data_IF_046667262216
#
_entry.id   IF_046667262216
#
_cell.length_a   1.000
_cell.length_b   1.000
_cell.length_c   1.000
_cell.angle_alpha   90.00
_cell.angle_beta   90.00
_cell.angle_gamma   90.00
#
_symmetry.space_group_name_H-M   'P 1'
#
loop_
_entity.id
_entity.type
_entity.pdbx_description
1 polymer ?
#
# COMPACT_ATOMS: atom_id res chain seq x y z
N UNK A 1 -48.05 42.59 36.56
CA UNK A 1 -46.88 42.65 35.44
C UNK A 1 -46.38 41.16 34.87
N UNK A 2 -46.77 40.34 33.74
CA UNK A 2 -46.62 39.26 33.15
C UNK A 2 -45.31 38.46 32.77
N UNK A 3 -45.35 37.35 33.09
CA UNK A 3 -44.55 36.08 33.06
C UNK A 3 -44.98 34.70 33.34
N UNK A 4 -45.86 34.21 32.41
CA UNK A 4 -45.38 33.18 31.41
C UNK A 4 -43.91 32.83 31.42
N UNK A 5 -43.48 31.39 31.80
CA UNK A 5 -44.50 30.70 30.67
C UNK A 5 -44.05 29.18 31.91
N UNK A 6 -44.94 28.23 31.08
CA UNK A 6 -44.98 26.64 31.62
C UNK A 6 -43.89 25.71 31.33
N UNK A 7 -43.82 24.41 31.41
CA UNK A 7 -42.37 23.68 31.37
C UNK A 7 -42.63 22.60 30.15
N UNK A 8 -41.30 22.71 29.54
CA UNK A 8 -41.48 21.75 28.17
C UNK A 8 -40.81 20.13 28.88
N UNK A 9 -42.09 20.09 28.62
CA UNK A 9 -41.87 18.06 28.11
C UNK A 9 -40.94 17.78 28.07
N UNK A 10 -40.34 16.76 28.80
CA UNK A 10 -39.23 15.41 28.06
C UNK A 10 -40.24 14.92 26.96
N UNK A 11 -38.58 14.60 26.04
CA UNK A 11 -38.78 13.98 24.90
C UNK A 11 -37.37 13.25 24.80
N UNK A 12 -37.84 11.70 25.69
CA UNK A 12 -36.93 10.92 24.73
C UNK A 12 -36.96 10.10 23.76
N UNK A 13 -35.89 10.40 22.85
CA UNK A 13 -35.72 9.97 21.43
C UNK A 13 -34.61 9.22 21.42
N UNK A 14 -34.69 7.82 22.06
CA UNK A 14 -33.99 6.56 21.38
C UNK A 14 -34.57 6.16 20.28
N UNK A 15 -33.49 7.01 19.05
CA UNK A 15 -34.01 6.18 17.27
C UNK A 15 -32.56 5.12 17.58
N UNK A 16 -32.61 4.21 16.17
CA UNK A 16 -32.24 3.28 16.55
C UNK A 16 -30.39 2.74 16.35
N UNK A 17 -29.88 1.56 16.43
CA UNK A 17 -28.93 1.24 16.40
C UNK A 17 -29.29 0.89 14.65
N UNK A 18 -28.73 1.33 13.93
CA UNK A 18 -28.66 1.16 12.73
C UNK A 18 -27.84 -0.33 12.49
N UNK A 19 -28.24 -1.76 12.82
CA UNK A 19 -27.88 -2.72 12.17
C UNK A 19 -26.97 -2.21 10.53
N UNK A 20 -25.89 -2.57 10.16
CA UNK A 20 -25.25 -2.72 9.48
C UNK A 20 -25.47 -4.11 9.03
N UNK A 21 -26.21 -4.33 7.75
CA UNK A 21 -26.49 -5.29 7.12
C UNK A 21 -25.06 -5.93 6.77
N UNK A 22 -24.75 -7.32 7.35
CA UNK A 22 -23.46 -7.85 6.70
C UNK A 22 -24.09 -9.28 6.38
N UNK A 23 -24.43 -9.17 5.12
CA UNK A 23 -24.71 -10.30 3.87
C UNK A 23 -24.87 -10.03 2.82
N UNK A 24 -24.27 -9.69 1.30
CA UNK A 24 -24.38 -9.67 0.32
C UNK A 24 -23.02 -9.52 -0.42
N UNK A 25 -22.98 -10.69 -1.05
CA UNK A 25 -22.16 -10.94 -2.34
C UNK A 25 -20.79 -12.25 -2.19
N UNK A 26 -21.61 -13.21 -1.59
CA UNK A 26 -20.68 -14.16 -1.32
C UNK A 26 -20.66 -15.57 -2.44
N UNK A 27 -21.83 -15.41 -3.92
CA UNK A 27 -22.38 -15.97 -4.61
C UNK A 27 -21.93 -15.75 -5.75
N UNK A 28 -20.30 -16.42 -6.20
CA UNK A 28 -19.85 -16.49 -7.88
C UNK A 28 -19.18 -17.61 -8.18
N UNK A 29 -18.95 -18.75 -7.12
CA UNK A 29 -18.54 -20.15 -7.16
C UNK A 29 -19.44 -20.79 -6.79
N UNK A 30 -20.32 -21.53 -7.39
CA UNK A 30 -20.91 -22.76 -7.65
C UNK A 30 -22.16 -22.92 -8.81
N UNK A 31 -21.44 -23.45 -9.89
CA UNK A 31 -22.40 -24.08 -10.43
C UNK A 31 -21.58 -25.09 -11.98
N UNK A 32 -21.49 -25.80 -11.81
CA UNK A 32 -21.52 -27.24 -12.48
C UNK A 32 -20.24 -27.63 -13.96
N UNK A 33 -18.98 -28.33 -13.40
CA UNK A 33 -18.58 -28.91 -14.12
C UNK A 33 -18.69 -30.49 -13.83
N UNK A 34 -19.26 -30.89 -14.71
CA UNK A 34 -19.69 -32.46 -14.35
C UNK A 34 -18.76 -33.26 -14.27
N UNK A 35 -18.81 -35.01 -14.17
CA UNK A 35 -17.79 -35.39 -13.91
C UNK A 35 -17.92 -36.29 -15.70
N UNK A 36 -16.49 -36.57 -15.53
CA UNK A 36 -15.89 -38.21 -16.08
C UNK A 36 -14.59 -38.09 -17.00
N UNK A 37 -13.75 -38.68 -15.93
CA UNK A 37 -12.94 -40.05 -16.81
C UNK A 37 -11.55 -40.52 -15.64
N UNK A 38 -11.55 -41.60 -15.51
CA UNK A 38 -11.01 -41.97 -14.15
C UNK A 38 -9.46 -42.27 -14.68
N UNK A 39 -8.52 -41.40 -13.55
CA UNK A 39 -7.34 -41.86 -13.49
C UNK A 39 -6.84 -41.93 -12.20
N UNK A 40 -6.28 -43.02 -11.72
CA UNK A 40 -5.42 -42.53 -10.12
C UNK A 40 -4.68 -41.48 -10.27
N UNK A 41 -5.30 -40.51 -8.59
CA UNK A 41 -4.59 -39.55 -8.16
C UNK A 41 -3.22 -39.81 -7.87
N UNK A 42 -2.29 -39.16 -7.88
CA UNK A 42 -0.60 -39.62 -7.25
C UNK A 42 -0.71 -39.13 -5.70
N UNK A 43 -0.53 -40.04 -4.43
CA UNK A 43 -0.76 -39.17 -3.46
C UNK A 43 0.69 -39.15 -3.23
N UNK A 44 1.27 -37.99 -3.16
CA UNK A 44 2.67 -37.53 -2.65
C UNK A 44 2.39 -35.82 -2.63
N UNK A 45 2.56 -34.49 -1.89
CA UNK A 45 2.90 -33.54 -2.29
C UNK A 45 3.61 -33.31 -2.63
N UNK A 46 4.96 -34.05 -2.62
CA UNK A 46 6.25 -33.93 -3.44
C UNK A 46 6.49 -33.70 -4.98
N UNK A 47 5.40 -34.21 -5.29
CA UNK A 47 5.76 -33.99 -6.96
C UNK A 47 5.26 -33.01 -7.64
N UNK A 48 4.07 -32.04 -6.96
CA UNK A 48 3.93 -30.62 -7.94
C UNK A 48 4.98 -29.13 -7.94
N UNK A 49 5.95 -30.06 -6.93
CA UNK A 49 7.31 -28.62 -7.42
C UNK A 49 8.06 -28.30 -8.35
N UNK A 50 7.31 -29.49 -9.66
CA UNK A 50 8.76 -29.28 -10.49
C UNK A 50 7.82 -28.79 -12.06
N UNK A 51 6.58 -27.60 -12.14
CA UNK A 51 6.27 -27.68 -13.40
C UNK A 51 5.91 -25.85 -13.64
N UNK A 52 6.12 -25.54 -12.26
CA UNK A 52 6.19 -23.93 -12.43
C UNK A 52 7.97 -23.22 -12.53
N UNK A 53 8.37 -23.43 -13.68
CA UNK A 53 9.52 -22.59 -14.26
C UNK A 53 9.06 -21.34 -14.23
N UNK A 54 9.28 -20.88 -12.79
CA UNK A 54 9.20 -19.20 -13.04
C UNK A 54 10.35 -18.75 -14.10
N UNK A 55 10.31 -18.46 -15.01
CA UNK A 55 11.35 -17.70 -15.52
C UNK A 55 12.21 -17.20 -14.64
N UNK A 56 13.37 -17.30 -14.21
CA UNK A 56 14.26 -16.70 -13.71
C UNK A 56 14.65 -15.17 -14.40
N UNK A 57 14.53 -14.49 -14.07
CA UNK A 57 14.71 -13.10 -14.75
C UNK A 57 16.05 -12.92 -14.24
N UNK A 58 16.51 -12.98 -15.21
CA UNK A 58 18.04 -12.80 -15.30
C UNK A 58 18.55 -10.98 -14.39
N UNK A 59 19.78 -11.21 -13.49
CA UNK A 59 20.03 -10.00 -12.83
C UNK A 59 19.83 -9.00 -13.41
N UNK A 60 18.79 -8.18 -13.17
CA UNK A 60 18.67 -6.62 -13.18
C UNK A 60 19.96 -5.96 -13.48
N UNK A 61 20.12 -6.03 -14.91
CA UNK A 61 21.24 -5.17 -15.98
C UNK A 61 20.75 -3.62 -15.54
N UNK A 62 19.85 -2.96 -15.04
CA UNK A 62 19.21 -2.20 -14.00
C UNK A 62 20.27 -1.22 -13.52
N UNK A 63 20.93 -2.33 -12.14
CA UNK A 63 21.83 -2.17 -11.35
C UNK A 63 22.85 -1.07 -11.69
N UNK A 64 23.41 -1.79 -12.95
CA UNK A 64 24.90 -0.52 -13.23
C UNK A 64 24.20 0.76 -14.36
N UNK A 65 23.19 0.97 -14.11
CA UNK A 65 22.38 2.17 -14.36
C UNK A 65 22.28 3.69 -13.70
N UNK A 66 21.96 3.15 -12.19
CA UNK A 66 21.80 3.83 -11.07
C UNK A 66 23.34 4.93 -10.79
N UNK A 67 22.61 5.70 -11.05
CA UNK A 67 23.84 7.06 -10.46
C UNK A 67 23.50 7.63 -9.21
N UNK A 68 21.94 7.44 -8.85
CA UNK A 68 21.71 8.31 -7.35
C UNK A 68 20.77 7.19 -6.58
N UNK A 69 21.35 7.07 -5.26
CA UNK A 69 21.10 6.41 -4.26
C UNK A 69 20.59 7.38 -3.10
N UNK A 70 19.34 6.71 -2.86
CA UNK A 70 18.82 7.32 -1.05
C UNK A 70 18.61 7.15 -0.45
N UNK A 71 18.79 6.71 0.76
CA UNK A 71 18.28 6.28 1.79
C UNK A 71 17.28 7.43 3.10
N UNK A 72 16.13 7.22 3.32
CA UNK A 72 15.76 7.78 4.84
C UNK A 72 15.50 7.19 6.11
N UNK A 73 16.07 7.54 6.84
CA UNK A 73 16.36 6.72 7.94
C UNK A 73 16.18 7.40 9.68
N UNK A 74 16.87 6.97 10.59
CA UNK A 74 16.92 8.40 11.58
C UNK A 74 15.89 8.87 11.80
N UNK A 75 14.90 8.24 12.57
CA UNK A 75 13.97 9.52 12.76
C UNK A 75 14.03 9.95 14.32
N UNK A 76 14.07 11.25 14.41
CA UNK A 76 14.18 12.18 15.41
C UNK A 76 13.33 12.64 15.51
N UNK A 77 12.57 13.02 17.00
CA UNK A 77 11.79 13.78 17.44
C UNK A 77 12.62 15.81 17.62
N UNK A 78 11.49 16.57 16.81
CA UNK A 78 12.00 18.00 17.36
C UNK A 78 11.01 18.90 17.48
N UNK A 79 11.44 19.26 19.16
CA UNK A 79 10.30 20.04 20.06
C UNK A 79 11.07 21.59 19.44
N UNK A 80 9.63 22.33 19.03
CA UNK A 80 10.10 23.83 18.94
C UNK A 80 9.10 24.44 20.10
N UNK A 81 8.74 25.82 20.20
CA UNK A 81 8.13 26.63 21.06
C UNK A 81 6.51 26.03 20.49
N UNK A 82 6.48 25.82 19.42
CA UNK A 82 5.32 26.15 18.53
C UNK A 82 4.21 24.75 18.31
N UNK A 83 5.23 23.92 17.63
CA UNK A 83 4.74 22.34 17.35
C UNK A 83 6.07 21.34 18.04
N UNK A 84 5.85 19.84 17.79
CA UNK A 84 6.83 18.69 17.95
C UNK A 84 6.33 18.01 16.48
N UNK A 85 7.63 17.48 15.93
CA UNK A 85 7.36 16.80 14.76
C UNK A 85 8.62 16.21 14.70
N UNK A 86 8.40 14.96 14.01
CA UNK A 86 9.26 13.97 13.00
C UNK A 86 10.47 14.54 12.07
N UNK A 87 11.82 14.48 11.97
CA UNK A 87 12.26 14.49 11.04
C UNK A 87 13.37 13.20 10.64
N UNK A 88 13.60 13.30 9.41
CA UNK A 88 14.10 11.81 8.88
C UNK A 88 15.75 12.48 8.46
N UNK A 89 16.39 11.58 8.68
CA UNK A 89 17.67 11.59 8.02
C UNK A 89 17.06 11.41 6.27
N UNK A 90 18.41 11.98 5.63
CA UNK A 90 17.97 11.58 3.95
C UNK A 90 19.36 11.90 3.87
N UNK A 91 20.09 10.52 2.93
CA UNK A 91 21.45 10.29 2.76
C UNK A 91 21.27 10.19 0.99
N UNK A 92 22.05 10.60 0.47
CA UNK A 92 22.04 10.97 -0.85
C UNK A 92 23.56 9.79 -1.07
N UNK A 93 23.48 9.13 -1.65
CA UNK A 93 25.41 9.08 -2.39
C UNK A 93 24.84 9.06 -4.19
N UNK A 94 25.84 9.93 -4.85
CA UNK A 94 25.87 9.82 -6.26
C UNK A 94 27.29 9.76 -6.89
N UNK A 95 27.38 9.58 -8.30
CA UNK A 95 28.15 9.29 -9.13
C UNK A 95 27.82 10.68 -9.75
N UNK A 96 26.77 11.22 -9.81
CA UNK A 96 26.51 12.49 -11.33
C UNK A 96 27.13 14.08 -10.47
N UNK A 97 27.88 14.31 -11.82
CA UNK A 97 28.68 15.50 -11.76
C UNK A 97 28.41 16.82 -11.33
N UNK A 98 26.90 16.72 -11.34
CA UNK A 98 25.88 18.12 -10.63
C UNK A 98 25.91 18.19 -9.46
N UNK A 99 26.55 17.31 -8.38
CA UNK A 99 26.40 17.58 -6.82
C UNK A 99 28.01 17.99 -6.46
N UNK A 100 27.82 18.34 -5.35
CA UNK A 100 29.08 19.02 -5.27
C UNK A 100 30.05 18.44 -4.12
N UNK A 101 29.22 17.18 -3.65
CA UNK A 101 29.50 15.81 -3.10
C UNK A 101 28.61 14.35 -3.50
N UNK A 102 30.11 13.32 -3.59
CA UNK A 102 29.34 12.43 -3.82
C UNK A 102 28.28 11.54 -2.61
N UNK A 103 29.03 12.44 -0.96
CA UNK A 103 27.59 12.09 -0.19
C UNK A 103 27.35 12.92 0.42
N UNK A 104 26.25 13.17 0.83
CA UNK A 104 25.26 14.70 1.26
C UNK A 104 23.99 14.26 2.22
N UNK A 105 24.24 14.35 3.12
CA UNK A 105 23.49 14.32 4.21
C UNK A 105 22.57 15.55 4.50
N UNK A 106 21.11 15.21 5.02
CA UNK A 106 19.98 16.58 5.24
C UNK A 106 18.83 15.95 5.74
N UNK A 107 18.71 16.46 6.90
CA UNK A 107 17.15 16.57 7.71
C UNK A 107 16.28 16.83 7.39
N UNK A 108 15.15 15.92 7.23
CA UNK A 108 13.81 16.31 6.12
C UNK A 108 12.56 16.06 6.95
N UNK A 109 11.56 16.68 7.48
CA UNK A 109 10.56 16.57 8.02
C UNK A 109 9.40 16.03 7.20
N UNK A 110 8.46 15.40 7.50
CA UNK A 110 7.15 14.79 6.37
C UNK A 110 6.33 16.18 5.67
N UNK A 111 6.65 17.74 5.90
CA UNK A 111 6.01 18.65 5.31
C UNK A 111 6.85 18.85 3.56
N UNK A 112 8.46 18.77 3.90
CA UNK A 112 9.00 19.37 3.01
C UNK A 112 9.38 18.41 1.82
N UNK A 113 8.70 16.86 2.24
CA UNK A 113 8.70 15.16 1.40
C UNK A 113 6.89 15.97 0.55
N UNK A 114 6.01 16.35 1.30
CA UNK A 114 4.88 17.34 0.83
C UNK A 114 5.57 18.33 -0.31
N UNK A 115 6.38 19.00 0.10
CA UNK A 115 6.70 20.15 -0.28
C UNK A 115 7.29 19.83 -2.11
N UNK A 116 8.02 18.49 -1.76
CA UNK A 116 8.86 17.97 -3.02
C UNK A 116 7.86 17.44 -4.01
N UNK A 117 7.20 16.68 -3.28
CA UNK A 117 5.75 16.07 -4.31
C UNK A 117 5.05 17.20 -5.19
N UNK A 118 4.43 17.87 -4.26
CA UNK A 118 3.73 19.63 -4.78
C UNK A 118 4.40 20.07 -6.15
N UNK A 119 5.63 20.43 -5.47
CA UNK A 119 6.47 21.01 -7.11
C UNK A 119 6.94 20.15 -8.38
N UNK A 120 6.75 18.76 -7.66
CA UNK A 120 6.58 17.68 -8.90
C UNK A 120 6.06 17.72 -9.92
N UNK A 121 4.79 17.65 -9.22
CA UNK A 121 3.31 17.72 -9.79
C UNK A 121 3.12 18.91 -10.11
N UNK A 122 3.58 19.96 -10.15
CA UNK A 122 3.84 21.52 -10.81
C UNK A 122 4.55 21.17 -12.09
N UNK A 123 5.72 21.18 -12.03
CA UNK A 123 6.55 21.15 -13.22
C UNK A 123 6.31 19.83 -13.86
N UNK A 124 5.30 18.79 -13.63
CA UNK A 124 5.38 17.71 -14.70
C UNK A 124 4.07 17.23 -14.17
N UNK A 125 2.66 18.11 -14.94
CA UNK A 125 1.52 17.93 -14.50
C UNK A 125 0.66 16.34 -15.15
N UNK A 126 1.05 15.62 -16.29
CA UNK A 126 0.94 14.72 -16.51
C UNK A 126 1.63 13.43 -16.43
N UNK A 127 3.00 13.74 -15.53
CA UNK A 127 3.59 12.03 -14.72
C UNK A 127 3.07 11.73 -13.74
N UNK A 128 2.67 10.81 -13.09
CA UNK A 128 2.51 9.63 -12.31
C UNK A 128 3.39 9.91 -11.02
N UNK A 129 3.20 10.75 -10.45
CA UNK A 129 4.34 11.16 -9.04
C UNK A 129 3.83 9.97 -7.80
N UNK A 130 5.03 8.99 -7.29
CA UNK A 130 4.35 8.39 -6.33
C UNK A 130 3.98 8.94 -5.16
N UNK A 131 2.72 8.25 -4.41
CA UNK A 131 1.99 8.85 -3.65
C UNK A 131 3.17 8.95 -2.54
N UNK A 132 2.67 9.85 -1.49
CA UNK A 132 3.38 9.80 0.25
C UNK A 132 2.34 9.44 1.23
N UNK A 133 3.09 8.74 1.96
CA UNK A 133 1.94 8.21 2.94
C UNK A 133 0.80 8.96 3.63
N UNK A 134 -0.04 8.90 4.25
CA UNK A 134 -1.33 9.82 4.84
C UNK A 134 -0.66 10.75 5.76
N UNK A 135 -1.30 11.83 5.55
CA UNK A 135 -0.91 12.88 6.76
C UNK A 135 -1.18 12.50 8.00
N UNK A 136 -2.62 12.29 8.12
CA UNK A 136 -2.95 11.77 9.71
C UNK A 136 -3.04 10.18 9.89
N UNK A 137 -3.17 10.09 10.77
CA UNK A 137 -3.71 8.84 11.25
C UNK A 137 -5.25 8.84 11.03
N UNK A 138 -5.24 7.68 10.64
CA UNK A 138 -7.17 7.17 10.10
C UNK A 138 -7.90 6.87 11.37
N UNK A 139 -8.65 7.62 11.90
CA UNK A 139 -9.80 7.69 12.78
C UNK A 139 -9.49 7.26 14.19
N UNK A 140 -8.27 8.04 15.11
CA UNK A 140 -7.95 8.03 16.33
C UNK A 140 -7.23 6.26 16.42
N UNK A 141 -7.21 5.75 15.78
CA UNK A 141 -6.48 4.59 16.55
C UNK A 141 -4.83 4.26 16.45
N UNK A 142 -4.21 5.42 15.89
CA UNK A 142 -2.72 5.35 15.72
C UNK A 142 -2.09 6.66 16.21
N UNK A 143 -1.01 6.60 17.41
CA UNK A 143 -0.12 7.64 18.05
C UNK A 143 0.65 7.95 16.87
N UNK A 144 0.15 9.72 16.74
CA UNK A 144 1.16 9.91 15.51
C UNK A 144 2.90 9.56 15.81
N UNK A 145 3.23 9.60 16.90
CA UNK A 145 4.33 9.59 17.51
C UNK A 145 4.91 8.11 18.29
N UNK A 146 4.02 6.92 18.11
CA UNK A 146 4.14 5.59 17.86
C UNK A 146 5.15 5.72 17.00
N UNK A 147 6.16 4.57 17.69
CA UNK A 147 7.27 3.62 16.99
C UNK A 147 6.74 3.13 15.44
N UNK A 148 5.87 2.58 15.66
CA UNK A 148 5.03 1.72 14.66
C UNK A 148 5.16 2.94 13.41
N UNK A 149 4.01 3.54 14.05
CA UNK A 149 3.88 5.35 12.97
C UNK A 149 4.78 5.37 12.52
N UNK A 150 6.08 5.66 12.95
CA UNK A 150 7.10 6.68 12.73
C UNK A 150 7.60 5.08 11.14
N UNK A 151 8.28 4.38 11.82
CA UNK A 151 8.80 3.26 11.10
C UNK A 151 7.81 3.13 9.80
N UNK A 152 6.73 3.02 9.98
CA UNK A 152 5.75 2.69 8.79
C UNK A 152 5.56 4.12 7.94
N UNK A 153 5.91 5.29 8.30
CA UNK A 153 6.08 6.51 7.38
C UNK A 153 7.92 6.59 6.70
N UNK A 154 8.49 6.36 7.71
CA UNK A 154 9.53 6.29 6.89
C UNK A 154 9.96 5.26 5.95
N UNK A 155 9.43 4.27 6.02
CA UNK A 155 9.31 3.02 4.99
C UNK A 155 8.79 3.66 3.81
N UNK A 156 7.69 4.10 3.90
CA UNK A 156 6.98 4.98 2.67
C UNK A 156 7.43 6.04 2.66
N UNK A 157 8.43 6.63 3.12
CA UNK A 157 8.87 7.89 2.58
C UNK A 157 10.23 7.65 1.76
N UNK A 158 10.85 6.64 2.43
CA UNK A 158 12.27 6.07 1.63
C UNK A 158 11.76 5.23 0.16
N UNK A 159 10.39 4.88 0.24
CA UNK A 159 9.95 4.02 -1.06
C UNK A 159 9.82 5.34 -2.11
N UNK A 160 9.27 6.35 -1.70
CA UNK A 160 8.90 7.75 -2.70
C UNK A 160 9.89 8.40 -3.25
N UNK A 161 11.42 8.29 -2.60
CA UNK A 161 12.61 9.03 -2.69
C UNK A 161 13.08 7.42 -3.71
N UNK A 162 13.14 6.49 -3.45
CA UNK A 162 13.81 5.54 -4.45
C UNK A 162 12.92 5.59 -5.96
N UNK A 163 11.69 5.44 -5.75
CA UNK A 163 10.98 5.78 -6.97
C UNK A 163 11.57 7.21 -7.85
N UNK A 164 11.46 7.89 -7.31
CA UNK A 164 11.72 9.22 -7.95
C UNK A 164 13.17 9.00 -8.55
N UNK A 165 14.57 8.63 -7.95
CA UNK A 165 15.52 8.46 -7.85
C UNK A 165 15.76 7.76 -9.26
N UNK A 166 15.24 6.58 -9.58
CA UNK A 166 15.08 6.03 -10.91
C UNK A 166 14.08 6.26 -11.89
N UNK A 167 13.51 7.50 -11.87
CA UNK A 167 12.13 8.07 -12.61
C UNK A 167 13.09 8.46 -13.58
N UNK A 168 13.40 8.44 -14.91
CA UNK A 168 14.15 9.02 -15.98
C UNK A 168 14.09 10.43 -16.00
N UNK A 169 12.53 11.22 -15.99
CA UNK A 169 12.72 12.48 -15.72
C UNK A 169 12.70 12.96 -14.51
N UNK A 170 12.16 12.27 -13.27
CA UNK A 170 11.73 13.57 -12.20
C UNK A 170 13.20 12.91 -11.14
N UNK A 171 14.39 12.01 -11.86
CA UNK A 171 15.41 12.00 -11.33
C UNK A 171 16.25 13.21 -11.31
N UNK A 172 16.06 13.87 -12.76
CA UNK A 172 16.82 15.35 -13.24
C UNK A 172 16.23 16.28 -12.66
N UNK A 173 15.12 16.34 -11.39
CA UNK A 173 14.08 17.68 -11.26
C UNK A 173 15.19 18.53 -10.01
N UNK A 174 15.35 19.54 -10.46
CA UNK A 174 15.97 20.51 -9.80
C UNK A 174 15.25 20.57 -8.51
N UNK A 175 14.30 20.51 -8.03
CA UNK A 175 13.48 20.47 -6.88
C UNK A 175 13.74 19.29 -6.14
N UNK A 176 14.15 18.44 -6.69
CA UNK A 176 14.75 17.01 -6.07
C UNK A 176 15.79 17.27 -5.21
N UNK A 177 17.03 17.81 -6.72
CA UNK A 177 18.53 18.49 -5.83
C UNK A 177 18.22 19.37 -4.86
N UNK A 178 17.32 20.14 -4.84
CA UNK A 178 17.25 21.41 -3.68
C UNK A 178 17.08 20.39 -2.83
N UNK A 179 16.16 19.53 -2.72
CA UNK A 179 15.18 18.63 -1.78
C UNK A 179 16.88 17.66 -1.13
N UNK A 180 17.50 17.09 -1.46
CA UNK A 180 18.24 16.07 -1.61
C UNK A 180 20.01 17.38 -0.45
N UNK A 181 20.44 18.65 -1.04
CA UNK A 181 21.44 19.04 -0.97
C UNK A 181 21.34 20.52 0.28
N UNK A 182 19.77 21.18 -0.29
CA UNK A 182 19.96 22.43 0.80
C UNK A 182 19.52 22.34 2.58
N UNK A 183 20.04 23.09 2.84
CA UNK A 183 20.17 23.32 4.42
C UNK A 183 18.32 23.60 4.88
N UNK A 184 17.94 24.83 4.44
CA UNK A 184 17.03 25.20 4.20
C UNK A 184 16.43 25.49 3.09
N UNK A 185 15.10 24.66 2.85
CA UNK A 185 14.31 24.90 2.04
C UNK A 185 13.13 26.46 1.86
N UNK A 186 13.37 27.10 2.77
CA UNK A 186 12.87 28.42 2.67
C UNK A 186 12.51 29.38 1.43
N UNK A 187 14.18 29.70 1.46
CA UNK A 187 13.98 30.61 -0.12
C UNK A 187 13.57 29.63 -1.67
N UNK A 188 13.38 28.22 -1.57
CA UNK A 188 12.28 27.34 -2.73
C UNK A 188 11.04 27.13 -2.16
N UNK A 189 10.71 27.89 -1.18
CA UNK A 189 8.96 27.70 -0.69
C UNK A 189 8.55 29.20 -1.59
N UNK A 190 9.37 29.49 -1.89
CA UNK A 190 9.01 31.07 -2.16
C UNK A 190 8.47 31.26 -3.39
N UNK A 191 8.51 30.36 -4.52
CA UNK A 191 8.87 30.37 -6.12
C UNK A 191 8.04 29.36 -6.80
N UNK A 192 6.51 29.49 -5.92
CA UNK A 192 5.84 28.67 -6.26
C UNK A 192 4.02 30.03 -6.43
N UNK A 193 3.85 29.98 -7.95
CA UNK A 193 1.93 30.47 -7.57
C UNK A 193 1.40 30.01 -6.18
N UNK A 194 0.70 31.29 -5.46
CA UNK A 194 0.17 30.45 -4.74
C UNK A 194 -1.46 29.72 -4.35
N UNK A 195 -1.67 29.11 -3.26
CA UNK A 195 -2.44 28.37 -3.10
C UNK A 195 -3.96 28.57 -4.01
N UNK A 196 -4.12 30.56 -4.62
CA UNK A 196 -5.37 30.94 -5.00
C UNK A 196 -5.21 30.64 -6.49
N UNK A 197 -4.09 29.95 -7.24
CA UNK A 197 -4.63 29.80 -8.62
C UNK A 197 -5.00 28.52 -8.28
N UNK A 198 -4.98 27.79 -7.66
CA UNK A 198 -5.82 25.90 -7.44
C UNK A 198 -7.24 26.03 -7.49
N UNK A 199 -7.68 27.06 -6.58
CA UNK A 199 -8.99 27.32 -6.88
C UNK A 199 -9.99 27.62 -7.92
N UNK A 200 -9.04 28.15 -8.64
CA UNK A 200 -9.64 29.06 -9.82
C UNK A 200 -10.01 27.16 -10.91
N UNK A 201 -8.98 26.68 -11.13
CA UNK A 201 -8.54 26.06 -11.90
C UNK A 201 -9.99 24.34 -11.68
N UNK A 202 -10.44 24.38 -9.76
CA UNK A 202 -11.32 23.57 -10.03
C UNK A 202 -12.42 23.97 -10.09
N UNK A 203 -13.01 25.39 -9.90
CA UNK A 203 -14.63 25.99 -10.91
C UNK A 203 -14.45 25.47 -12.40
N UNK A 204 -13.01 26.41 -13.35
CA UNK A 204 -12.82 25.80 -14.45
C UNK A 204 -13.23 24.47 -14.59
N UNK A 205 -12.53 23.53 -14.16
CA UNK A 205 -13.05 21.90 -14.22
C UNK A 205 -14.19 21.45 -14.39
N UNK A 206 -15.16 22.31 -12.91
CA UNK A 206 -16.32 22.09 -12.91
C UNK A 206 -17.00 22.28 -14.07
N UNK A 207 -17.31 23.75 -14.07
CA UNK A 207 -17.68 23.97 -15.46
C UNK A 207 -17.77 23.04 -16.86
N UNK A 208 -16.56 23.06 -17.10
CA UNK A 208 -16.48 22.17 -18.37
C UNK A 208 -16.60 20.80 -18.25
N UNK A 209 -16.60 19.82 -17.30
CA UNK A 209 -16.87 18.79 -17.15
C UNK A 209 -17.92 18.61 -17.59
N UNK A 210 -19.72 19.89 -17.72
CA UNK A 210 -20.44 19.65 -17.86
C UNK A 210 -21.16 19.46 -19.56
N UNK A 211 -19.82 20.24 -20.34
CA UNK A 211 -19.92 20.10 -21.93
C UNK A 211 -19.64 18.47 -22.28
N UNK A 212 -18.78 18.03 -21.85
CA UNK A 212 -18.66 16.55 -22.15
C UNK A 212 -17.08 16.81 -23.46
N UNK A 213 -16.00 16.45 -22.71
CA UNK A 213 -15.09 15.97 -23.83
C UNK A 213 -14.84 15.78 -25.31
N UNK A 214 -15.47 16.65 -26.31
CA UNK A 214 -15.97 16.22 -27.83
C UNK A 214 -14.58 16.11 -28.13
N UNK A 215 -13.91 14.99 -27.98
CA UNK A 215 -11.85 14.67 -28.75
C UNK A 215 -11.27 13.85 -27.63
N UNK A 216 -11.69 13.18 -26.40
CA UNK A 216 -10.52 12.25 -26.10
C UNK A 216 -10.16 11.41 -26.61
N UNK A 217 -9.15 10.91 -27.14
CA UNK A 217 -8.86 9.67 -27.67
C UNK A 217 -9.34 8.52 -27.16
N UNK A 218 -9.79 7.75 -27.85
CA UNK A 218 -10.43 6.25 -27.34
C UNK A 218 -9.43 5.51 -26.22
N UNK A 219 -7.93 5.39 -26.67
CA UNK A 219 -6.54 5.30 -25.91
C UNK A 219 -7.23 5.60 -23.88
N UNK A 220 -7.61 6.82 -23.80
CA UNK A 220 -7.58 7.64 -22.66
C UNK A 220 -9.11 7.14 -22.30
N UNK A 221 -10.06 6.83 -22.92
CA UNK A 221 -11.05 6.69 -22.00
C UNK A 221 -10.79 5.19 -21.62
N UNK A 222 -9.91 4.62 -22.58
CA UNK A 222 -9.65 2.88 -22.05
C UNK A 222 -8.27 3.21 -20.84
N UNK A 223 -7.91 3.96 -20.40
CA UNK A 223 -7.30 4.31 -19.72
C UNK A 223 -8.00 4.33 -18.47
N UNK A 224 -8.77 5.50 -18.67
CA UNK A 224 -9.79 6.04 -17.82
C UNK A 224 -10.67 4.94 -17.00
N UNK A 225 -11.34 3.74 -17.83
CA UNK A 225 -12.10 2.78 -17.43
C UNK A 225 -10.99 1.74 -16.63
N UNK A 226 -9.75 1.28 -16.71
CA UNK A 226 -8.76 0.46 -16.23
C UNK A 226 -8.34 1.38 -14.57
N UNK A 227 -8.53 2.63 -15.01
CA UNK A 227 -7.84 3.30 -13.44
C UNK A 227 -9.26 3.23 -12.85
N UNK A 228 -10.55 2.71 -13.55
CA UNK A 228 -11.97 3.34 -12.31
C UNK A 228 -11.67 1.29 -11.82
N UNK A 229 -11.62 0.83 -12.79
CA UNK A 229 -11.68 -1.13 -12.25
C UNK A 229 -10.22 -0.94 -11.20
N UNK A 230 -9.44 -0.44 -11.63
CA UNK A 230 -7.89 -1.11 -10.50
C UNK A 230 -8.02 -0.65 -9.59
N UNK A 231 -9.02 0.91 -9.61
CA UNK A 231 -9.22 1.90 -8.04
C UNK A 231 -9.52 0.37 -6.80
N UNK A 232 -11.33 -0.05 -7.62
CA UNK A 232 -11.89 -0.79 -6.85
C UNK A 232 -11.50 -2.15 -6.74
N UNK A 233 -10.46 -2.55 -7.28
CA UNK A 233 -10.01 -3.81 -7.34
C UNK A 233 -9.06 -3.63 -5.90
N UNK A 234 -8.13 -2.78 -6.28
CA UNK A 234 -6.73 -2.83 -5.31
C UNK A 234 -7.27 -2.51 -4.08
N UNK A 235 -8.26 -1.42 -3.48
CA UNK A 235 -8.96 -1.41 -2.48
C UNK A 235 -9.73 -2.57 -2.15
N UNK A 236 -10.11 -3.08 -2.87
CA UNK A 236 -10.67 -4.46 -2.06
C UNK A 236 -9.82 -5.40 -1.55
N UNK A 237 -8.38 -5.69 -2.77
CA UNK A 237 -7.75 -6.51 -2.11
C UNK A 237 -6.58 -6.05 -0.56
N UNK A 238 -6.45 -4.69 -1.21
CA UNK A 238 -5.58 -3.78 0.35
C UNK A 238 -7.32 -4.11 2.29
N UNK A 239 -8.71 -4.03 2.03
CA UNK A 239 -9.49 -4.72 2.75
C UNK A 239 -9.50 -6.03 3.05
N UNK A 240 -9.27 -6.57 2.29
CA UNK A 240 -9.74 -8.17 2.61
C UNK A 240 -8.42 -8.65 3.18
N UNK A 241 -7.07 -7.87 2.86
CA UNK A 241 -6.17 -8.40 3.70
C UNK A 241 -5.97 -7.76 4.69
N UNK A 242 -6.61 -6.50 5.52
CA UNK A 242 -6.51 -6.38 6.45
C UNK A 242 -7.51 -6.54 7.68
N UNK A 243 -8.57 -7.53 6.98
CA UNK A 243 -9.71 -7.93 7.53
C UNK A 243 -8.64 -9.49 7.79
N UNK A 244 -8.40 -10.06 6.46
CA UNK A 244 -7.78 -11.69 7.01
C UNK A 244 -6.39 -11.42 8.05
N UNK A 245 -5.81 -10.24 8.17
CA UNK A 245 -4.89 -9.76 9.53
C UNK A 245 -5.71 -9.56 10.75
N UNK A 246 -6.94 -9.06 10.79
CA UNK A 246 -7.31 -9.00 12.06
C UNK A 246 -7.95 -10.18 12.50
N UNK A 247 -8.84 -11.14 11.27
CA UNK A 247 -9.22 -12.32 11.67
C UNK A 247 -8.16 -13.42 12.73
N UNK A 248 -7.04 -13.59 11.77
CA UNK A 248 -5.81 -13.83 12.29
C UNK A 248 -5.42 -13.70 13.61
N UNK A 249 -5.15 -12.51 13.93
CA UNK A 249 -4.89 -11.89 15.49
C UNK A 249 -6.06 -12.64 16.25
N UNK A 250 -7.12 -12.49 15.83
CA UNK A 250 -8.37 -12.75 17.14
C UNK A 250 -8.41 -14.56 17.27
N UNK A 251 -7.53 -15.08 16.44
CA UNK A 251 -7.23 -16.59 15.99
C UNK A 251 -6.32 -16.79 17.36
N UNK A 252 -5.38 -16.07 17.34
CA UNK A 252 -4.12 -15.83 17.90
C UNK A 252 -4.50 -15.79 19.84
N UNK A 253 -5.11 -14.98 19.59
CA UNK A 253 -5.77 -14.36 21.03
C UNK A 253 -6.81 -15.96 21.83
N UNK A 254 -7.58 -16.35 20.54
CA UNK A 254 -8.05 -17.60 21.07
C UNK A 254 -7.26 -19.10 21.55
N UNK A 255 -5.98 -19.22 20.86
CA UNK A 255 -4.86 -20.19 20.99
C UNK A 255 -4.35 -19.76 22.73
N UNK A 256 -3.86 -18.26 22.55
CA UNK A 256 -3.25 -17.64 23.73
C UNK A 256 -4.38 -18.37 25.25
N UNK A 257 -5.63 -18.17 24.69
CA UNK A 257 -6.79 -19.06 25.80
C UNK A 257 -6.75 -20.43 26.28
N UNK A 258 -6.70 -20.64 24.83
CA UNK A 258 -6.73 -22.42 24.84
C UNK A 258 -5.30 -23.05 25.95
N UNK A 259 -4.07 -22.76 25.37
CA UNK A 259 -2.96 -23.47 26.26
C UNK A 259 -3.40 -23.28 27.56
N UNK A 260 -3.03 -22.19 28.08
CA UNK A 260 -3.95 -22.36 30.08
C UNK A 260 -4.83 -23.23 30.52
N UNK A 261 -5.60 -23.08 29.54
CA UNK A 261 -6.72 -24.11 29.75
C UNK A 261 -6.32 -25.48 29.93
N UNK A 262 -5.43 -25.70 28.52
CA UNK A 262 -5.02 -27.10 28.53
C UNK A 262 -3.91 -27.31 29.80
N UNK A 263 -2.90 -26.35 29.90
CA UNK A 263 -1.80 -26.72 31.22
C UNK A 263 -3.23 -26.76 32.83
N UNK A 264 -4.16 -26.32 32.78
CA UNK A 264 -4.41 -26.41 34.06
C UNK A 264 -5.19 -27.61 34.42
N UNK A 265 -6.17 -28.28 33.09
CA UNK A 265 -6.39 -29.48 33.02
C UNK A 265 -5.60 -30.58 33.27
N UNK A 266 -4.53 -30.37 32.68
CA UNK A 266 -2.92 -31.45 33.08
C UNK A 266 -2.94 -31.28 34.39
N UNK A 267 -2.80 -30.15 35.30
CA UNK A 267 -2.75 -30.23 36.84
C UNK A 267 -3.96 -30.74 37.54
N UNK A 268 -5.22 -31.67 36.85
CA UNK A 268 -6.06 -32.50 37.67
C UNK A 268 -5.65 -33.53 37.13
N UNK A 269 -5.04 -33.71 36.54
CA UNK A 269 -5.50 -35.89 35.55
C UNK A 269 -4.30 -35.59 35.85
N UNK A 270 -3.92 -37.30 36.45
CA UNK A 270 -2.73 -37.97 36.65
C UNK A 270 -2.43 -38.77 35.35
N UNK A 271 -2.79 -39.38 34.55
CA UNK A 271 -2.66 -40.15 33.78
C UNK A 271 -2.60 -39.45 32.57
N UNK A 272 -2.99 -38.22 32.39
CA UNK A 272 -3.12 -37.46 30.86
C UNK A 272 -2.19 -36.29 31.31
N UNK A 273 -1.61 -36.17 31.99
CA UNK A 273 -1.26 -34.80 32.75
C UNK A 273 -0.19 -34.17 31.54
N UNK A 274 0.84 -35.01 31.05
CA UNK A 274 1.83 -34.69 30.20
C UNK A 274 1.18 -34.76 29.07
N UNK A 275 0.57 -35.56 27.89
CA UNK A 275 0.14 -35.21 26.67
C UNK A 275 -1.06 -34.30 26.94
N UNK A 276 -1.63 -33.75 28.00
CA UNK A 276 -2.07 -31.82 27.95
C UNK A 276 -1.72 -31.11 28.24
N UNK A 277 -0.31 -31.31 28.43
CA UNK A 277 0.81 -30.49 28.52
C UNK A 277 1.38 -30.15 27.03
N UNK A 278 1.69 -31.34 26.73
CA UNK A 278 1.81 -31.20 24.78
C UNK A 278 1.26 -30.51 23.96
N UNK A 279 -0.18 -30.84 24.58
CA UNK A 279 -0.99 -30.04 23.72
C UNK A 279 -0.89 -28.79 23.99
N UNK A 280 -1.02 -27.85 24.99
CA UNK A 280 -0.81 -26.76 25.71
C UNK A 280 0.44 -25.93 24.71
N UNK A 281 1.44 -26.85 25.14
CA UNK A 281 2.72 -26.05 24.50
C UNK A 281 2.30 -26.13 22.47
N UNK A 282 1.96 -27.13 22.39
CA UNK A 282 1.46 -27.01 20.88
C UNK A 282 0.87 -25.65 20.27
N UNK A 283 -0.02 -25.50 21.39
CA UNK A 283 -0.87 -24.50 20.52
C UNK A 283 -0.11 -23.21 21.04
N UNK A 284 0.77 -22.63 22.16
CA UNK A 284 1.81 -21.82 21.98
C UNK A 284 3.18 -21.69 21.39
N UNK A 285 2.66 -22.84 20.44
CA UNK A 285 3.84 -22.66 18.90
C UNK A 285 2.84 -22.47 18.49
N UNK A 286 1.86 -22.91 17.88
CA UNK A 286 1.24 -22.38 16.63
C UNK A 286 0.54 -21.10 16.80
N UNK A 287 0.37 -20.76 17.75
CA UNK A 287 0.05 -19.04 18.45
C UNK A 287 0.95 -18.02 17.94
N UNK A 288 2.32 -18.44 18.42
CA UNK A 288 3.60 -17.77 17.56
C UNK A 288 4.05 -17.60 16.13
N UNK A 289 3.53 -18.98 15.60
CA UNK A 289 3.52 -19.23 13.66
C UNK A 289 2.64 -18.40 12.90
N UNK A 290 1.43 -18.30 14.02
CA UNK A 290 0.46 -17.51 13.71
C UNK A 290 0.56 -15.98 13.81
N UNK A 291 1.47 -15.48 14.78
CA UNK A 291 1.49 -14.01 14.83
C UNK A 291 2.32 -13.87 13.79
N UNK A 292 3.44 -14.69 13.79
CA UNK A 292 4.69 -14.09 13.13
C UNK A 292 3.99 -14.37 11.30
N UNK A 293 2.97 -14.49 11.10
CA UNK A 293 2.80 -14.73 9.67
C UNK A 293 1.51 -13.54 9.51
N UNK A 294 0.99 -12.86 10.39
CA UNK A 294 -0.52 -12.04 10.53
C UNK A 294 0.75 -10.87 10.57
N UNK A 295 1.82 -10.55 10.99
CA UNK A 295 2.61 -9.52 11.31
C UNK A 295 3.53 -9.25 10.15
N UNK A 296 3.76 -10.39 9.13
CA UNK A 296 4.48 -10.16 8.00
C UNK A 296 3.43 -9.71 7.21
N UNK A 297 2.43 -10.14 6.69
CA UNK A 297 1.14 -9.44 5.71
C UNK A 297 1.21 -8.49 6.26
N UNK A 298 1.29 -7.66 7.48
CA UNK A 298 1.00 -6.58 7.93
C UNK A 298 2.05 -5.74 7.50
N UNK A 299 3.46 -6.17 7.34
CA UNK A 299 4.20 -5.36 7.29
C UNK A 299 5.05 -5.48 6.07
N UNK A 300 5.08 -6.28 4.73
CA UNK A 300 5.41 -6.44 3.50
C UNK A 300 4.13 -6.25 2.31
N UNK A 301 3.12 -6.95 2.66
CA UNK A 301 1.63 -6.93 1.54
C UNK A 301 1.52 -6.13 2.01
N UNK A 302 0.48 -5.25 3.13
CA UNK A 302 -0.42 -4.32 3.67
C UNK A 302 -0.12 -2.93 2.79
N UNK A 303 1.56 -2.60 3.30
CA UNK A 303 1.99 -1.40 2.45
C UNK A 303 2.51 -1.13 1.15
N UNK A 304 2.62 -2.50 0.35
CA UNK A 304 2.80 -2.40 -1.25
C UNK A 304 1.06 -2.12 -1.74
N UNK A 305 -0.14 -3.01 -1.19
CA UNK A 305 -1.26 -2.64 -1.32
C UNK A 305 -1.21 -1.42 -1.69
N UNK A 306 -1.66 -0.73 -0.35
CA UNK A 306 -2.01 0.61 0.55
C UNK A 306 -1.62 1.63 -0.45
N UNK A 307 -0.17 1.37 -0.66
CA UNK A 307 0.95 2.41 -1.33
C UNK A 307 0.00 2.57 -3.16
N UNK A 308 -0.27 1.01 -3.56
CA UNK A 308 -1.39 1.29 -5.00
C UNK A 308 -2.85 2.10 -4.74
N UNK A 309 -3.42 1.83 -3.42
CA UNK A 309 -4.70 2.63 -3.69
C UNK A 309 -4.28 4.10 -3.54
N UNK A 310 -3.12 4.55 -3.20
CA UNK A 310 -2.72 5.71 -2.82
C UNK A 310 -2.58 6.11 -4.66
N UNK A 311 -1.86 5.40 -5.50
CA UNK A 311 -1.60 5.39 -6.66
C UNK A 311 -3.00 5.76 -7.38
N UNK A 312 -3.99 4.97 -6.72
CA UNK A 312 -5.09 5.09 -7.76
C UNK A 312 -5.65 6.59 -7.97
N UNK A 313 -5.93 7.25 -6.72
CA UNK A 313 -5.98 8.61 -7.05
C UNK A 313 -4.61 9.75 -7.72
N UNK A 314 -3.61 9.46 -7.48
CA UNK A 314 -2.83 10.05 -8.43
C UNK A 314 -2.91 9.76 -10.10
N UNK A 315 -3.55 8.52 -10.56
CA UNK A 315 -3.34 8.07 -11.61
C UNK A 315 -5.06 9.25 -11.92
N UNK A 316 -5.98 8.91 -11.23
CA UNK A 316 -7.15 9.94 -11.29
C UNK A 316 -6.59 11.36 -12.09
N UNK A 317 -6.00 11.63 -10.62
CA UNK A 317 -5.76 13.08 -11.03
C UNK A 317 -4.90 13.70 -12.12
N UNK A 318 -4.15 12.72 -12.41
CA UNK A 318 -3.33 13.03 -13.63
C UNK A 318 -3.86 12.77 -14.89
N UNK A 319 -4.63 11.94 -15.03
CA UNK A 319 -5.78 12.04 -16.31
C UNK A 319 -6.85 13.07 -16.23
N UNK A 320 -7.07 13.66 -15.07
CA UNK A 320 -8.10 15.32 -14.91
C UNK A 320 -7.03 16.38 -15.78
N UNK A 321 -5.82 16.12 -15.44
CA UNK A 321 -4.97 17.15 -15.37
C UNK A 321 -4.48 17.35 -17.15
N UNK A 322 -4.67 16.08 -17.64
CA UNK A 322 -4.38 16.02 -19.02
C UNK A 322 -5.40 16.24 -19.42
N UNK A 323 -6.74 16.04 -19.32
CA UNK A 323 -7.83 16.09 -19.84
C UNK A 323 -8.00 17.79 -20.03
N UNK A 324 -7.82 18.89 -19.05
CA UNK A 324 -7.92 20.19 -18.62
C UNK A 324 -7.01 20.44 -20.65
N UNK A 325 -5.56 19.87 -20.08
CA UNK A 325 -4.77 20.74 -21.06
C UNK A 325 -5.65 20.15 -23.10
N UNK A 326 -6.14 19.10 -22.83
CA UNK A 326 -7.02 18.97 -24.30
C UNK A 326 -8.63 19.47 -23.95
N UNK A 327 -9.06 20.48 -22.91
CA UNK A 327 -9.87 21.47 -23.01
C UNK A 327 -9.52 22.64 -23.09
N UNK A 328 -8.52 22.98 -22.70
CA UNK A 328 -8.32 24.14 -23.26
C UNK A 328 -7.78 24.30 -24.53
N UNK A 329 -7.34 23.44 -25.30
CA UNK A 329 -6.61 23.60 -27.01
C UNK A 329 -8.12 23.48 -27.74
N UNK A 330 -9.16 22.63 -27.41
CA UNK A 330 -10.41 22.52 -27.88
C UNK A 330 -11.16 23.49 -28.12
N UNK A 331 -11.35 24.62 -26.56
CA UNK A 331 -12.04 25.69 -26.87
C UNK A 331 -10.98 26.95 -27.48
N UNK A 332 -9.86 27.32 -27.25
CA UNK A 332 -9.43 27.74 -28.47
C UNK A 332 -8.77 27.46 -29.39
N UNK A 333 -9.30 26.28 -29.87
CA UNK A 333 -9.31 26.00 -31.25
C UNK A 333 -10.92 26.32 -32.25
N UNK A 334 -11.52 25.95 -31.22
CA UNK A 334 -13.18 26.16 -31.64
C UNK A 334 -12.90 27.77 -32.14
N UNK A 335 -12.61 28.82 -30.96
CA UNK A 335 -12.92 30.02 -30.47
C UNK A 335 -12.02 30.89 -32.42
N UNK A 336 -10.63 30.23 -32.85
CA UNK A 336 -9.69 30.22 -33.69
C UNK A 336 -10.98 29.74 -35.12
N UNK A 337 -11.49 29.37 -35.09
CA UNK A 337 -12.53 28.59 -36.22
C UNK A 337 -13.15 29.93 -36.76
N UNK A 338 -14.01 30.47 -35.41
CA UNK A 338 -14.97 32.11 -36.00
C UNK A 338 -14.35 33.22 -36.04
N UNK A 339 -12.66 33.41 -35.48
CA UNK A 339 -12.37 34.91 -35.19
C UNK A 339 -11.39 34.65 -35.85
N UNK A 340 -10.66 33.79 -36.87
CA UNK A 340 -9.23 33.94 -37.71
C UNK A 340 -8.54 35.17 -37.44
N UNK A 341 -7.94 35.24 -36.20
CA UNK A 341 -6.85 36.38 -36.05
C UNK A 341 -5.39 35.52 -35.82
N UNK A 342 -4.34 35.95 -36.45
CA UNK A 342 -3.00 35.38 -36.71
C UNK A 342 -2.40 35.31 -35.12
N UNK A 343 -2.99 36.03 -34.56
CA UNK A 343 -2.29 35.65 -33.05
C UNK A 343 -3.19 34.65 -32.39
N UNK A 344 -4.19 34.26 -32.04
CA UNK A 344 -4.73 32.86 -32.37
C UNK A 344 -4.63 31.87 -32.63
N UNK A 345 -3.70 32.02 -33.62
CA UNK A 345 -3.36 30.60 -34.90
C UNK A 345 -2.13 30.23 -33.71
N UNK A 346 -0.61 31.15 -33.40
CA UNK A 346 0.08 30.38 -32.64
C UNK A 346 -0.11 30.32 -31.00
N UNK A 347 -1.33 30.80 -30.41
CA UNK A 347 -1.37 30.15 -29.39
C UNK A 347 -2.31 28.96 -29.79
N UNK A 348 -2.87 28.54 -30.64
CA UNK A 348 -3.28 27.68 -30.73
C UNK A 348 -2.47 25.97 -31.32
N UNK A 349 -1.56 26.89 -32.04
CA UNK A 349 -0.34 25.77 -32.21
C UNK A 349 0.37 25.23 -30.91
N UNK A 350 0.78 26.29 -30.13
CA UNK A 350 0.85 26.37 -28.28
C UNK A 350 0.55 25.34 -27.65
N UNK A 351 -0.90 25.16 -27.61
CA UNK A 351 -1.76 24.32 -27.00
C UNK A 351 -1.35 23.05 -27.35
N UNK A 352 -1.75 23.32 -29.13
CA UNK A 352 -1.39 21.63 -29.90
C UNK A 352 -0.39 21.36 -29.29
N UNK A 353 0.75 21.38 -29.48
CA UNK A 353 2.33 21.02 -28.74
C UNK A 353 1.98 20.56 -27.36
N UNK A 354 1.67 21.51 -26.85
CA UNK A 354 1.52 21.23 -25.13
C UNK A 354 0.34 19.92 -24.90
N UNK A 355 0.04 19.77 -26.00
CA UNK A 355 -1.28 18.41 -25.58
C UNK A 355 -0.80 17.24 -26.27
N UNK A 356 0.00 17.62 -27.26
CA UNK A 356 1.04 16.41 -27.77
C UNK A 356 2.19 15.83 -26.89
N UNK A 357 2.55 16.62 -25.99
CA UNK A 357 3.80 16.45 -25.16
C UNK A 357 3.08 15.86 -23.95
N UNK A 358 2.09 16.79 -23.41
CA UNK A 358 1.16 15.58 -22.55
C UNK A 358 0.78 14.11 -22.76
N UNK A 359 -0.22 13.61 -23.63
CA UNK A 359 -0.09 12.69 -23.95
C UNK A 359 1.12 11.92 -24.05
N UNK A 360 2.45 12.71 -24.93
CA UNK A 360 3.55 11.47 -24.75
C UNK A 360 4.18 11.10 -23.62
N UNK A 361 4.07 12.00 -22.81
CA UNK A 361 4.74 11.77 -21.17
C UNK A 361 3.79 11.14 -20.35
N UNK A 362 2.50 10.87 -20.58
CA UNK A 362 1.40 10.36 -19.60
C UNK A 362 1.82 8.67 -20.58
N UNK A 363 1.72 8.56 -21.68
CA UNK A 363 1.99 7.40 -22.12
C UNK A 363 3.46 6.84 -21.99
N UNK A 364 4.34 7.41 -21.79
CA UNK A 364 5.59 6.24 -21.28
C UNK A 364 5.18 6.35 -20.12
N UNK A 365 5.19 7.31 -19.11
CA UNK A 365 5.20 7.10 -17.82
C UNK A 365 4.48 6.12 -17.46
N UNK A 366 2.84 6.16 -18.03
CA UNK A 366 1.51 4.68 -17.77
C UNK A 366 2.82 3.52 -17.80
N UNK A 367 3.77 3.22 -18.92
CA UNK A 367 4.43 1.82 -19.21
C UNK A 367 5.17 1.68 -18.01
N UNK A 368 6.14 2.80 -17.82
CA UNK A 368 7.09 2.44 -16.51
C UNK A 368 5.93 2.45 -15.51
N UNK A 369 5.24 2.91 -14.89
CA UNK A 369 3.77 2.68 -13.76
C UNK A 369 3.25 1.36 -13.31
N UNK A 370 3.01 0.86 -14.93
CA UNK A 370 2.54 -0.24 -14.83
C UNK A 370 3.56 -1.82 -14.74
N UNK A 371 4.96 -1.40 -15.52
CA UNK A 371 5.79 -2.32 -15.33
C UNK A 371 6.39 -2.59 -13.28
N UNK A 372 6.53 -1.05 -12.59
CA UNK A 372 6.53 -1.36 -11.35
C UNK A 372 5.51 -1.64 -10.20
N UNK A 373 4.00 -1.49 -11.10
CA UNK A 373 3.21 -2.39 -10.38
C UNK A 373 3.24 -3.86 -10.20
N UNK A 374 3.87 -4.30 -11.41
CA UNK A 374 3.39 -5.74 -11.93
C UNK A 374 4.90 -6.08 -11.22
N UNK A 375 5.86 -5.37 -11.10
CA UNK A 375 7.17 -6.01 -10.37
C UNK A 375 6.63 -5.86 -8.63
N UNK A 376 6.32 -5.14 -8.08
CA UNK A 376 5.89 -4.96 -6.96
C UNK A 376 5.14 -5.66 -5.78
N UNK A 377 4.03 -5.82 -7.09
CA UNK A 377 2.48 -6.37 -6.24
C UNK A 377 3.12 -7.79 -6.53
N UNK A 378 3.85 -8.28 -7.66
CA UNK A 378 4.27 -9.41 -7.76
C UNK A 378 5.17 -10.25 -6.41
N UNK A 379 6.02 -9.27 -6.24
CA UNK A 379 7.20 -9.66 -5.11
C UNK A 379 6.50 -9.47 -3.98
N UNK A 380 5.75 -8.63 -3.44
CA UNK A 380 4.78 -8.72 -2.22
C UNK A 380 3.86 -10.06 -2.06
N UNK A 381 3.05 -10.27 -3.08
CA UNK A 381 2.35 -11.24 -3.33
C UNK A 381 3.11 -13.12 -2.92
N UNK A 382 4.17 -13.54 -3.95
CA UNK A 382 4.86 -14.33 -3.77
C UNK A 382 6.12 -14.28 -2.22
N UNK A 383 5.91 -13.34 -2.01
CA UNK A 383 6.58 -13.38 -0.27
C UNK A 383 5.61 -13.71 0.90
N UNK A 384 4.50 -12.99 0.78
CA UNK A 384 3.39 -13.49 1.29
C UNK A 384 3.25 -14.92 0.72
N UNK A 385 2.97 -15.67 0.22
CA UNK A 385 2.92 -17.05 -0.36
C UNK A 385 3.67 -18.08 0.12
N UNK A 386 5.16 -17.80 0.26
CA UNK A 386 6.11 -18.29 0.50
C UNK A 386 6.34 -18.16 2.44
N UNK A 387 5.77 -16.98 2.87
CA UNK A 387 5.51 -16.95 4.57
C UNK A 387 4.31 -17.71 4.43
N UNK A 388 3.42 -17.80 3.87
CA UNK A 388 2.06 -18.82 4.01
C UNK A 388 2.75 -20.48 4.30
N UNK A 389 3.31 -20.56 2.86
CA UNK A 389 4.05 -22.19 3.25
C UNK A 389 4.71 -22.49 4.57
N UNK A 390 5.79 -21.63 4.94
CA UNK A 390 6.59 -21.73 6.35
C UNK A 390 5.57 -21.63 7.20
N UNK A 391 4.59 -20.55 7.25
CA UNK A 391 3.61 -21.21 8.67
C UNK A 391 2.79 -22.26 8.43
N UNK A 392 2.28 -23.10 7.33
CA UNK A 392 2.05 -24.25 7.31
C UNK A 392 2.83 -25.59 7.95
N UNK A 393 3.68 -25.24 7.18
CA UNK A 393 4.68 -26.18 7.59
C UNK A 393 5.10 -26.45 8.72
N UNK A 394 5.75 -25.45 9.29
CA UNK A 394 6.28 -25.38 11.10
C UNK A 394 5.24 -25.55 11.97
N UNK A 395 3.39 -25.33 11.52
CA UNK A 395 2.96 -25.99 12.44
C UNK A 395 2.46 -27.04 12.12
N UNK A 396 2.47 -28.20 11.17
CA UNK A 396 2.39 -29.50 11.15
C UNK A 396 3.83 -29.81 11.90
N UNK A 397 4.58 -29.40 11.66
CA UNK A 397 6.12 -30.28 12.47
C UNK A 397 5.74 -29.92 13.55
N UNK A 398 5.16 -28.64 14.56
CA UNK A 398 4.86 -28.90 16.13
C UNK A 398 3.67 -29.76 16.14
N UNK A 399 2.99 -30.45 15.53
CA UNK A 399 2.25 -31.25 15.91
C UNK A 399 2.56 -32.58 15.81
N UNK A 400 3.17 -32.83 14.38
CA UNK A 400 3.99 -34.47 14.17
C UNK A 400 4.69 -34.33 14.78
N UNK A 401 6.07 -33.82 15.79
CA UNK A 401 6.67 -33.87 16.74
C UNK A 401 5.96 -34.02 17.96
N UNK A 402 4.96 -33.40 18.68
CA UNK A 402 4.11 -33.73 19.70
C UNK A 402 3.29 -35.29 19.42
N UNK A 403 2.83 -35.63 18.37
CA UNK A 403 2.06 -37.23 17.98
C UNK A 403 3.49 -38.51 18.09
N UNK A 404 4.20 -37.50 17.57
CA UNK A 404 5.77 -39.02 17.56
C UNK A 404 5.92 -38.88 19.03
N UNK A 405 5.78 -38.08 20.32
CA UNK A 405 5.99 -38.18 21.45
C UNK A 405 5.33 -38.51 22.26
N UNK A 406 3.70 -38.95 21.84
CA UNK A 406 2.70 -40.11 22.25
C UNK A 406 2.72 -41.37 22.14
N UNK A 407 3.85 -41.59 20.78
CA UNK A 407 4.01 -43.07 20.86
C UNK A 407 4.90 -43.64 21.90
N UNK A 408 4.44 -44.05 22.48
CA UNK A 408 5.18 -45.33 23.37
C UNK A 408 5.62 -45.89 22.82
N UNK A 409 6.75 -46.90 23.35
CA UNK A 409 7.63 -47.30 22.73
C UNK A 409 6.79 -49.08 23.64
N UNK A 410 6.95 -50.02 22.59
CA UNK A 410 5.98 -51.13 23.32
C UNK A 410 6.31 -52.16 24.09
N UNK A 411 8.23 -52.02 24.34
CA UNK A 411 8.70 -52.60 25.05
C UNK A 411 8.34 -52.33 27.16
N UNK A 412 7.64 -51.04 27.06
CA UNK A 412 8.18 -50.83 28.43
C UNK A 412 6.83 -51.16 28.93
N UNK A 413 6.01 -52.14 28.41
CA UNK A 413 4.36 -52.86 28.89
C UNK A 413 5.03 -54.18 29.65
N UNK A 414 6.48 -54.58 29.33
CA UNK A 414 6.55 -55.90 29.58
C UNK A 414 7.31 -55.86 30.74
N UNK A 415 8.15 -54.81 31.23
CA UNK A 415 8.82 -54.91 32.76
C UNK A 415 8.10 -54.87 34.18
N UNK A 416 6.62 -54.40 33.60
CA UNK A 416 5.93 -53.87 35.28
C UNK A 416 5.00 -55.35 35.16
N UNK A 417 4.93 -56.35 34.55
CA UNK A 417 4.02 -57.63 35.14
C UNK A 417 5.14 -58.68 35.17
N UNK A 418 6.29 -58.55 35.37
CA UNK A 418 7.37 -59.95 35.19
C UNK A 418 7.84 -59.83 37.19
N UNK A 419 7.46 -58.69 37.94
CA UNK A 419 7.66 -58.23 39.49
C UNK A 419 6.59 -59.10 40.38
N UNK A 420 5.62 -59.68 39.55
CA UNK A 420 4.57 -59.94 40.92
C UNK A 420 4.04 -61.24 40.78
N UNK A 421 5.42 -62.60 41.18
CA UNK A 421 4.81 -63.74 41.05
C UNK A 421 5.67 -64.26 42.57
#
# INVERSE_FOLDING_TARGET
MAAQDTPSSAADLSAPVLDLDEDDDLEVFSKKTSLSDGRPLPTSPSSMTNQYHLDQEEPDENLKQRDLFISVDNPESHVTAIETFIMYRVLTRTTRPDFDSSEVEVMRRYQEFSWLRSKLEESHPTLIIPPLPEKFVVKGMVERFSEDFIETRKRALHRFLQKISVHPVLSHSPHLKAFLTAQDLTPHKKQGPGLFSRMGDTVRSMAQSVRGSRGRPQEFCTLQDYVDRFSTNISSVDKVTQRIIREQREYVDELHQYSPAYSQWAELEEGLSEPLQGVSRSLELCAQETDAQAQDLSDVLVPVLHEYVLCADTLRTVLRRRDNIQTDFEVKNEALATKKVDQDMEEVEALSDRLEQANQALRTDWRHWRSNLRSDVRTALVSAADRNLQYYEKCLAVWESFLLSQKVDPAQHHNHKSSST
#
